data_IF_728328672788
#
_entry.id   IF_728328672788
#
_cell.length_a   1.000
_cell.length_b   1.000
_cell.length_c   1.000
_cell.angle_alpha   90.00
_cell.angle_beta   90.00
_cell.angle_gamma   90.00
#
_symmetry.space_group_name_H-M   'P 1'
#
loop_
_entity.id
_entity.type
_entity.pdbx_description
1 polymer ?
#
# COMPACT_ATOMS: atom_id res chain seq x y z
N UNK A 1 -32.90 7.75 -39.30
CA UNK A 1 -33.54 8.68 -38.27
C UNK A 1 -33.89 7.66 -36.66
N UNK A 2 -32.96 7.90 -35.73
CA UNK A 2 -33.28 6.68 -34.53
C UNK A 2 -33.86 7.87 -33.20
N UNK A 3 -34.82 7.06 -33.10
CA UNK A 3 -35.82 7.74 -32.05
C UNK A 3 -34.90 8.37 -30.45
N UNK A 4 -34.99 9.57 -30.06
CA UNK A 4 -34.29 9.84 -28.84
C UNK A 4 -34.56 8.55 -27.93
N UNK A 5 -33.76 8.77 -27.23
CA UNK A 5 -33.80 7.54 -25.96
C UNK A 5 -34.35 8.37 -24.76
N UNK A 6 -35.13 7.21 -24.25
CA UNK A 6 -36.37 7.32 -22.99
C UNK A 6 -35.60 7.23 -21.65
N UNK A 7 -36.04 8.38 -20.89
CA UNK A 7 -35.43 8.78 -19.53
C UNK A 7 -35.24 7.53 -18.55
N UNK A 8 -35.90 6.38 -18.83
CA UNK A 8 -35.49 5.25 -17.82
C UNK A 8 -34.68 4.63 -18.37
N UNK A 9 -33.91 4.60 -19.63
CA UNK A 9 -32.50 3.87 -20.02
C UNK A 9 -31.31 4.63 -19.70
N UNK A 10 -31.06 5.50 -18.92
CA UNK A 10 -30.02 6.40 -18.90
C UNK A 10 -29.23 5.46 -17.35
N UNK A 11 -29.78 5.18 -16.71
CA UNK A 11 -29.11 4.11 -15.04
C UNK A 11 -28.26 2.98 -15.85
N UNK A 12 -29.49 1.95 -17.19
CA UNK A 12 -28.83 1.04 -16.90
C UNK A 12 -27.83 1.13 -18.35
N UNK A 13 -27.87 2.02 -19.19
CA UNK A 13 -26.89 2.29 -20.32
C UNK A 13 -25.60 2.68 -19.69
N UNK A 14 -25.45 3.16 -18.19
CA UNK A 14 -24.21 3.89 -17.47
C UNK A 14 -23.96 2.63 -16.94
N UNK A 15 -24.44 1.73 -16.58
CA UNK A 15 -24.29 0.35 -15.51
C UNK A 15 -23.47 -0.64 -16.41
N UNK A 16 -24.33 -0.48 -17.98
CA UNK A 16 -23.26 -1.83 -18.91
C UNK A 16 -22.35 -0.99 -19.25
N UNK A 17 -22.09 0.25 -19.45
CA UNK A 17 -20.39 0.76 -19.60
C UNK A 17 -19.87 0.89 -18.41
N UNK A 18 -20.26 0.53 -17.23
CA UNK A 18 -19.20 0.36 -16.04
C UNK A 18 -18.56 -1.21 -16.15
N UNK A 19 -19.32 -2.32 -16.63
CA UNK A 19 -19.55 -3.64 -16.57
C UNK A 19 -18.65 -4.27 -17.83
N UNK A 20 -18.86 -3.62 -19.12
CA UNK A 20 -17.47 -3.90 -20.14
C UNK A 20 -16.32 -3.19 -20.56
N UNK A 21 -15.14 -3.73 -19.46
CA UNK A 21 -14.32 -3.72 -19.87
C UNK A 21 -14.27 -3.68 -21.50
N UNK A 22 -14.14 -3.01 -22.37
CA UNK A 22 -14.04 -3.27 -24.03
C UNK A 22 -13.00 -3.86 -24.41
N UNK A 23 -12.44 -4.49 -25.15
CA UNK A 23 -11.71 -5.34 -25.44
C UNK A 23 -10.18 -4.50 -25.68
N UNK A 24 -10.47 -3.22 -25.66
CA UNK A 24 -8.76 -2.22 -25.71
C UNK A 24 -8.13 -2.61 -24.31
N UNK A 25 -8.81 -2.41 -22.92
CA UNK A 25 -8.30 -2.57 -21.97
C UNK A 25 -7.55 -3.88 -21.62
N UNK A 26 -7.56 -5.11 -22.44
CA UNK A 26 -6.84 -5.90 -21.97
C UNK A 26 -5.80 -6.21 -22.93
N UNK A 27 -5.49 -5.53 -23.72
CA UNK A 27 -4.16 -5.21 -24.50
C UNK A 27 -3.20 -3.95 -23.65
N UNK A 28 -3.90 -2.82 -23.38
CA UNK A 28 -3.37 -2.14 -21.66
C UNK A 28 -2.63 -3.21 -20.95
N UNK A 29 -3.99 -3.79 -20.43
CA UNK A 29 -3.17 -4.43 -19.24
C UNK A 29 -2.12 -5.67 -19.81
N UNK A 30 -1.85 -6.00 -20.74
CA UNK A 30 -0.43 -6.41 -20.33
C UNK A 30 0.68 -6.41 -21.07
N UNK A 31 0.58 -4.91 -22.06
CA UNK A 31 1.61 -4.01 -21.89
C UNK A 31 2.03 -3.48 -20.06
N UNK A 32 0.68 -3.08 -19.68
CA UNK A 32 1.12 -2.25 -17.84
C UNK A 32 1.47 -3.80 -17.19
N UNK A 33 1.01 -4.56 -17.52
CA UNK A 33 1.81 -5.76 -16.81
C UNK A 33 3.35 -5.84 -16.97
N UNK A 34 4.24 -6.21 -18.23
CA UNK A 34 5.17 -5.86 -18.81
C UNK A 34 5.55 -4.89 -17.90
N UNK A 35 5.10 -3.85 -17.95
CA UNK A 35 6.06 -2.22 -17.36
C UNK A 35 6.31 -2.46 -16.08
N UNK A 36 4.77 -2.96 -15.41
CA UNK A 36 4.82 -2.95 -13.93
C UNK A 36 6.11 -4.07 -13.40
N UNK A 37 5.99 -4.93 -14.14
CA UNK A 37 6.80 -6.46 -13.66
C UNK A 37 8.64 -5.04 -13.68
N UNK A 38 8.41 -4.81 -14.50
CA UNK A 38 10.47 -4.51 -14.75
C UNK A 38 10.47 -3.14 -13.71
N UNK A 39 9.49 -2.13 -13.53
CA UNK A 39 9.29 -1.02 -12.58
C UNK A 39 9.24 -1.48 -11.02
N UNK A 40 8.87 -2.61 -10.70
CA UNK A 40 8.48 -3.33 -9.39
C UNK A 40 9.89 -4.00 -9.32
N UNK A 41 10.71 -4.09 -10.09
CA UNK A 41 11.58 -5.43 -9.92
C UNK A 41 12.86 -4.20 -10.15
N UNK A 42 13.05 -3.01 -10.67
CA UNK A 42 13.47 -1.90 -10.29
C UNK A 42 13.76 -1.27 -8.95
N UNK A 43 12.83 -1.23 -8.32
CA UNK A 43 11.99 -0.89 -6.80
C UNK A 43 12.43 -1.91 -6.22
N UNK A 44 12.87 -3.14 -6.34
CA UNK A 44 13.59 -3.92 -5.21
C UNK A 44 14.58 -4.04 -5.37
N UNK A 45 15.28 -4.20 -6.92
CA UNK A 45 16.53 -4.31 -7.36
C UNK A 45 17.62 -3.10 -6.50
N UNK A 46 17.44 -2.08 -6.99
CA UNK A 46 17.90 -0.63 -6.37
C UNK A 46 18.52 -0.71 -4.91
N UNK A 47 17.75 -1.24 -3.87
CA UNK A 47 18.50 -0.88 -2.48
C UNK A 47 19.17 -2.69 -2.20
N UNK A 48 18.98 -3.43 -2.86
CA UNK A 48 20.03 -4.52 -3.02
C UNK A 48 21.34 -4.12 -3.87
N UNK A 49 21.17 -3.05 -4.95
CA UNK A 49 22.45 -2.80 -5.24
C UNK A 49 22.96 -1.91 -4.58
N UNK A 50 22.46 -1.07 -4.47
CA UNK A 50 23.08 0.12 -3.16
C UNK A 50 23.95 -0.68 -2.11
N UNK A 51 23.07 -1.62 -1.23
CA UNK A 51 23.35 -2.20 -0.04
C UNK A 51 24.64 -3.21 -0.33
N UNK A 52 24.81 -3.86 -1.62
CA UNK A 52 25.73 -4.65 -2.55
C UNK A 52 27.02 -3.58 -2.56
N UNK A 53 27.31 -2.58 -3.50
CA UNK A 53 27.93 -1.30 -3.08
C UNK A 53 28.42 -1.18 -2.06
N UNK A 54 28.00 -0.53 -0.79
CA UNK A 54 28.05 -0.14 0.21
C UNK A 54 29.06 -1.46 1.07
N UNK A 55 28.71 -2.61 1.15
CA UNK A 55 29.30 -4.35 1.43
C UNK A 55 30.26 -4.29 0.86
N UNK A 56 30.86 -4.33 -0.25
CA UNK A 56 31.79 -4.61 -1.11
C UNK A 56 32.70 -3.78 -0.98
N UNK A 57 32.62 -2.36 -1.08
CA UNK A 57 33.67 -0.88 -0.48
C UNK A 57 34.00 -1.02 0.91
N UNK A 58 33.56 -1.50 1.52
CA UNK A 58 33.28 -1.65 3.51
C UNK A 58 34.07 -2.75 3.53
N UNK A 59 34.01 -3.95 2.85
CA UNK A 59 35.32 -5.04 2.77
C UNK A 59 36.26 -4.86 2.16
N UNK A 60 36.52 -3.98 1.22
CA UNK A 60 37.17 -3.86 0.42
C UNK A 60 38.25 -2.47 1.27
N UNK A 61 37.86 -1.82 2.13
CA UNK A 61 38.50 -0.46 2.49
C UNK A 61 38.95 -1.34 3.57
N UNK A 62 38.65 -2.06 4.41
CA UNK A 62 38.39 -3.42 5.47
C UNK A 62 39.82 -4.03 5.46
N UNK A 63 39.76 -4.65 4.37
CA UNK A 63 41.36 -5.31 4.26
C UNK A 63 42.71 -4.84 4.30
N UNK A 64 42.22 -3.67 3.60
CA UNK A 64 43.30 -2.74 3.21
C UNK A 64 43.90 -2.23 4.58
N UNK A 65 43.28 -1.94 5.57
CA UNK A 65 43.39 -1.30 6.54
C UNK A 65 43.12 -1.83 7.94
N UNK A 66 43.21 -3.40 7.97
CA UNK A 66 42.99 -3.73 9.23
C UNK A 66 43.35 -3.23 10.45
N UNK A 67 44.75 -2.58 10.89
CA UNK A 67 45.38 -1.79 12.04
C UNK A 67 43.81 -0.91 12.60
N UNK A 68 42.55 -0.27 11.93
CA UNK A 68 42.15 0.71 12.06
C UNK A 68 40.33 0.19 12.88
N UNK A 69 40.21 -1.37 12.64
CA UNK A 69 39.57 -1.94 12.96
C UNK A 69 39.64 -2.41 14.87
N UNK A 70 38.95 -1.66 15.27
CA UNK A 70 39.12 -1.33 16.65
C UNK A 70 37.62 -1.72 17.21
N UNK A 71 37.45 -2.06 18.69
CA UNK A 71 35.87 -2.42 19.02
C UNK A 71 36.00 -1.68 20.82
N UNK A 72 36.05 -0.37 20.42
CA UNK A 72 36.22 0.80 21.30
C UNK A 72 34.89 0.23 22.42
N UNK A 73 33.24 0.18 22.10
CA UNK A 73 32.93 -0.67 23.26
C UNK A 73 32.52 -2.26 23.50
N UNK A 74 33.66 -2.57 22.85
CA UNK A 74 34.29 -4.48 23.30
C UNK A 74 32.71 -5.68 23.00
N UNK A 75 31.70 -4.93 22.13
CA UNK A 75 30.61 -5.86 22.09
C UNK A 75 30.41 -5.80 19.93
N UNK A 76 30.95 -4.81 19.51
CA UNK A 76 30.75 -4.52 17.92
C UNK A 76 32.46 -4.01 17.66
N UNK A 77 32.87 -4.46 16.46
CA UNK A 77 34.10 -3.93 16.00
C UNK A 77 33.52 -3.27 15.26
N UNK A 78 33.51 -1.42 15.31
CA UNK A 78 33.60 -0.54 14.11
C UNK A 78 34.70 -0.16 13.81
N UNK A 79 34.77 -0.33 12.14
CA UNK A 79 35.90 0.84 11.81
C UNK A 79 35.99 2.65 12.31
N UNK A 80 37.27 2.48 12.56
CA UNK A 80 37.23 3.99 13.50
C UNK A 80 37.74 4.48 12.03
N UNK A 81 37.55 4.27 10.87
CA UNK A 81 37.71 4.41 9.54
C UNK A 81 37.21 5.74 9.23
N UNK A 82 38.07 7.08 9.77
CA UNK A 82 37.78 8.32 8.69
C UNK A 82 36.57 9.21 8.16
N UNK A 83 36.84 10.40 7.64
CA UNK A 83 35.50 11.27 7.45
C UNK A 83 34.01 10.20 6.73
N UNK A 84 35.09 9.27 5.80
CA UNK A 84 34.41 8.50 4.42
C UNK A 84 33.44 7.26 5.34
N UNK A 85 33.76 6.45 6.18
CA UNK A 85 32.37 5.67 7.02
C UNK A 85 31.40 6.54 7.46
N UNK A 86 31.60 7.63 8.04
CA UNK A 86 31.21 8.39 9.30
C UNK A 86 29.87 9.30 8.57
N UNK A 87 30.57 9.94 7.13
CA UNK A 87 29.97 11.10 6.48
C UNK A 87 28.74 10.10 5.31
N UNK A 88 29.51 8.86 4.67
CA UNK A 88 28.98 8.51 3.33
C UNK A 88 27.60 8.02 3.48
N UNK A 89 27.32 7.19 4.80
CA UNK A 89 26.14 6.44 4.71
C UNK A 89 25.04 7.42 5.71
N UNK A 90 25.18 8.06 6.62
CA UNK A 90 24.38 9.05 6.64
C UNK A 90 23.91 10.29 5.96
N UNK A 91 24.86 10.61 4.96
CA UNK A 91 24.52 11.75 4.05
C UNK A 91 23.68 10.87 2.87
N UNK A 92 23.85 9.53 2.74
CA UNK A 92 23.38 8.96 1.61
C UNK A 92 21.86 8.40 2.02
N UNK A 93 21.65 8.12 3.56
CA UNK A 93 20.39 8.15 4.26
C UNK A 93 19.63 9.36 4.48
N UNK A 94 20.09 10.90 4.35
CA UNK A 94 19.37 11.59 4.27
C UNK A 94 19.34 11.99 2.50
N UNK A 95 19.73 12.00 2.03
CA UNK A 95 19.36 12.23 0.51
C UNK A 95 18.01 11.40 0.14
N UNK A 96 18.19 9.88 0.61
CA UNK A 96 17.23 9.23 0.19
C UNK A 96 15.79 9.30 0.79
N UNK A 97 15.97 9.74 1.93
CA UNK A 97 14.69 10.04 3.23
C UNK A 97 14.05 11.37 2.46
N UNK A 98 14.67 12.73 2.21
CA UNK A 98 14.75 13.70 1.30
C UNK A 98 13.81 13.47 0.30
N UNK A 99 14.10 12.36 -0.98
CA UNK A 99 13.51 12.32 -2.20
C UNK A 99 12.21 11.34 -1.52
N UNK A 100 12.09 10.73 -0.72
CA UNK A 100 10.84 9.77 -0.17
C UNK A 100 10.15 10.72 0.51
N UNK A 101 10.47 11.90 1.43
CA UNK A 101 9.49 12.54 1.48
C UNK A 101 9.08 13.53 0.52
N UNK A 102 9.87 14.16 -0.46
CA UNK A 102 9.04 14.92 -1.74
C UNK A 102 8.40 13.78 -2.47
N UNK A 103 8.83 13.02 -2.69
CA UNK A 103 7.80 11.74 -3.74
C UNK A 103 6.54 11.75 -2.69
N UNK A 104 6.64 11.80 -1.76
CA UNK A 104 5.19 11.39 -0.66
C UNK A 104 4.27 12.93 -0.18
N UNK A 105 4.50 14.18 -0.51
CA UNK A 105 4.26 15.48 -1.15
C UNK A 105 3.53 15.50 -2.25
N UNK A 106 4.40 14.66 -3.26
CA UNK A 106 3.84 14.66 -4.50
C UNK A 106 2.38 13.80 -4.51
N UNK A 107 2.25 12.84 -3.82
CA UNK A 107 1.10 11.84 -3.88
C UNK A 107 0.21 12.35 -3.01
N UNK A 108 0.34 13.14 -2.01
CA UNK A 108 -0.46 14.09 -1.44
C UNK A 108 -1.47 14.92 -2.57
N UNK A 109 -0.72 15.63 -2.82
CA UNK A 109 -1.11 17.03 -3.75
C UNK A 109 -1.84 16.02 -4.53
N UNK A 110 -1.15 14.83 -5.34
CA UNK A 110 -2.30 14.35 -6.48
C UNK A 110 -3.47 13.66 -5.78
N UNK A 111 -3.26 13.16 -4.59
CA UNK A 111 -4.39 12.44 -4.24
C UNK A 111 -5.56 13.64 -3.56
N UNK A 112 -5.13 14.67 -3.56
CA UNK A 112 -5.96 15.86 -2.90
C UNK A 112 -6.55 16.16 -4.29
N UNK A 113 -6.11 16.39 -5.30
CA UNK A 113 -7.04 16.70 -6.66
C UNK A 113 -7.77 15.90 -7.38
N UNK A 114 -7.24 14.68 -7.28
CA UNK A 114 -8.55 13.13 -7.95
C UNK A 114 -9.35 13.24 -6.76
N UNK A 115 -9.47 13.60 -5.03
CA UNK A 115 -10.20 13.75 -4.38
C UNK A 115 -11.15 14.68 -4.58
N UNK A 116 -10.82 15.86 -4.88
CA UNK A 116 -11.86 17.07 -4.97
C UNK A 116 -12.09 17.26 -6.44
N UNK A 117 -11.84 16.26 -7.50
CA UNK A 117 -12.63 15.95 -8.40
C UNK A 117 -13.63 15.04 -8.68
N UNK A 118 -13.59 13.85 -7.52
CA UNK A 118 -14.23 13.12 -7.70
C UNK A 118 -15.40 13.03 -6.32
N UNK A 119 -15.07 13.95 -5.47
CA UNK A 119 -16.26 14.82 -4.39
C UNK A 119 -17.27 15.96 -5.38
N UNK A 120 -16.68 16.56 -6.37
CA UNK A 120 -17.43 17.22 -7.37
C UNK A 120 -18.59 16.23 -8.60
N UNK A 121 -18.17 14.87 -8.43
CA UNK A 121 -18.90 13.94 -9.51
C UNK A 121 -19.45 13.38 -8.78
N UNK A 122 -19.43 12.96 -7.17
CA UNK A 122 -20.49 11.92 -6.66
C UNK A 122 -20.60 11.98 -4.45
N UNK A 123 -21.30 13.14 -4.79
CA UNK A 123 -21.63 13.75 -3.42
C UNK A 123 -21.99 12.85 -2.54
N UNK A 124 -22.55 12.15 -3.20
CA UNK A 124 -24.06 10.73 -2.18
C UNK A 124 -23.14 9.70 -2.09
N UNK A 125 -22.06 9.67 -1.87
CA UNK A 125 -21.10 8.19 -1.67
C UNK A 125 -20.20 8.43 0.06
N UNK A 126 -20.63 8.25 0.69
CA UNK A 126 -20.36 8.47 2.37
C UNK A 126 -19.00 7.14 2.36
N UNK A 127 -18.01 7.77 2.73
CA UNK A 127 -16.75 6.97 2.18
C UNK A 127 -16.28 6.75 3.53
N UNK A 128 -16.23 5.99 4.09
CA UNK A 128 -15.53 5.17 5.43
C UNK A 128 -14.27 5.07 5.86
N UNK A 129 -13.52 4.40 4.17
CA UNK A 129 -12.52 3.64 4.07
C UNK A 129 -11.54 4.48 4.53
N UNK A 130 -11.25 5.71 4.51
CA UNK A 130 -10.56 6.91 4.13
C UNK A 130 -9.57 7.29 5.44
N UNK A 131 -9.83 7.21 6.60
CA UNK A 131 -9.37 7.85 7.68
C UNK A 131 -8.07 6.77 8.09
N UNK A 132 -8.11 4.95 7.74
CA UNK A 132 -6.79 4.26 7.95
C UNK A 132 -5.75 4.08 7.08
N UNK A 133 -6.22 4.92 6.31
CA UNK A 133 -4.95 4.84 5.10
C UNK A 133 -4.25 6.67 5.30
N UNK A 134 -4.89 7.89 6.10
CA UNK A 134 -4.27 9.16 6.00
C UNK A 134 -3.70 8.70 7.71
N UNK A 135 -4.06 8.02 8.10
CA UNK A 135 -3.00 7.64 9.40
C UNK A 135 -1.81 6.84 9.11
N UNK A 136 -2.20 5.77 8.20
CA UNK A 136 -0.93 5.20 8.22
C UNK A 136 0.39 6.57 7.26
N UNK A 137 -0.25 7.17 6.61
CA UNK A 137 1.08 8.48 5.92
C UNK A 137 1.44 8.98 7.12
N UNK A 138 0.47 9.41 7.59
CA UNK A 138 0.98 10.13 8.69
C UNK A 138 1.97 9.55 9.90
N UNK A 139 1.89 8.37 10.19
CA UNK A 139 3.33 7.57 10.87
C UNK A 139 3.84 7.20 10.23
N UNK A 140 3.91 6.95 8.94
CA UNK A 140 5.40 7.27 7.85
C UNK A 140 6.30 8.48 7.90
N UNK A 141 5.70 9.70 7.44
CA UNK A 141 6.13 10.95 7.87
C UNK A 141 6.78 10.90 8.91
N UNK A 142 6.41 10.54 9.92
CA UNK A 142 6.62 10.39 11.81
C UNK A 142 7.89 10.05 11.50
N UNK A 143 7.86 8.50 11.36
CA UNK A 143 9.20 7.96 11.08
C UNK A 143 10.21 8.48 10.31
N UNK A 144 9.88 9.19 8.85
CA UNK A 144 10.91 9.74 8.41
C UNK A 144 11.35 10.79 8.82
N UNK A 145 11.07 11.24 9.81
CA UNK A 145 11.15 12.57 10.24
C UNK A 145 12.29 12.41 11.64
N UNK A 146 11.66 11.39 12.27
CA UNK A 146 13.03 10.37 13.26
C UNK A 146 14.36 10.15 12.63
N UNK A 147 14.07 9.58 11.47
CA UNK A 147 15.14 9.16 11.12
C UNK A 147 16.22 10.28 9.95
N UNK A 148 15.47 11.18 9.36
CA UNK A 148 16.08 12.29 9.05
C UNK A 148 16.96 12.78 10.56
N UNK A 149 16.15 13.18 11.39
CA UNK A 149 16.90 13.65 12.91
C UNK A 149 17.93 12.96 12.67
N UNK A 150 18.04 11.67 13.31
CA UNK A 150 19.24 10.78 14.07
C UNK A 150 20.09 10.84 12.77
N UNK A 151 19.77 11.31 11.18
CA UNK A 151 21.23 11.51 9.93
C UNK A 151 21.62 12.82 10.67
N UNK A 152 20.94 13.86 10.80
CA UNK A 152 21.50 15.16 11.20
C UNK A 152 22.30 14.78 12.39
N UNK A 153 22.16 14.48 13.28
CA UNK A 153 22.89 14.50 14.49
C UNK A 153 24.08 13.79 14.36
N UNK A 154 24.26 12.52 13.33
CA UNK A 154 25.20 11.67 13.02
C UNK A 154 26.36 12.39 12.03
N UNK A 155 25.62 13.46 11.51
CA UNK A 155 26.62 14.06 10.62
C UNK A 155 27.29 15.46 11.97
N UNK A 156 26.45 15.97 12.75
CA UNK A 156 27.34 17.14 14.29
C UNK A 156 28.05 16.78 15.08
N UNK A 157 28.38 15.34 14.82
CA UNK A 157 29.63 14.68 15.76
C UNK A 157 29.08 14.42 17.23
N UNK A 158 27.79 14.60 17.10
CA UNK A 158 26.98 14.32 18.64
C UNK A 158 26.96 12.72 18.64
N UNK A 159 27.95 12.02 19.42
CA UNK A 159 27.70 10.74 19.95
C UNK A 159 27.09 10.59 20.88
N UNK A 160 25.67 10.73 20.94
CA UNK A 160 24.58 10.55 21.69
C UNK A 160 23.75 8.86 21.63
N UNK A 161 23.39 8.14 22.34
CA UNK A 161 22.80 6.80 22.29
C UNK A 161 21.59 6.71 21.80
N UNK A 162 21.16 8.08 21.00
CA UNK A 162 19.63 8.77 20.61
C UNK A 162 19.53 7.68 19.35
N UNK A 163 20.08 7.48 18.04
CA UNK A 163 20.14 6.80 16.82
C UNK A 163 19.78 5.45 16.86
N UNK A 164 20.78 4.61 18.13
CA UNK A 164 20.78 3.37 18.22
C UNK A 164 19.73 2.92 18.56
N UNK A 165 18.76 3.60 19.65
CA UNK A 165 17.16 3.65 20.21
C UNK A 165 16.65 3.69 18.94
N UNK A 166 16.66 4.95 18.24
CA UNK A 166 15.48 4.84 16.91
C UNK A 166 15.65 3.99 15.92
N UNK A 167 17.33 3.18 15.40
CA UNK A 167 16.99 2.22 14.68
C UNK A 167 16.48 0.48 15.21
N UNK A 168 16.43 0.67 16.74
CA UNK A 168 15.75 -0.58 17.20
C UNK A 168 14.30 -0.19 16.87
N UNK A 169 13.58 1.26 17.13
CA UNK A 169 12.16 1.35 16.65
C UNK A 169 11.81 0.89 15.51
N UNK A 170 12.04 1.38 14.26
CA UNK A 170 11.87 0.82 12.99
C UNK A 170 11.26 -0.16 12.69
N UNK A 171 11.50 -1.30 13.35
CA UNK A 171 10.91 -2.52 12.99
C UNK A 171 9.52 -2.18 13.53
N UNK A 172 9.64 -1.85 14.55
CA UNK A 172 8.06 -1.90 15.24
C UNK A 172 7.26 -1.09 14.65
N UNK A 173 7.80 0.30 14.11
CA UNK A 173 7.07 1.45 13.19
C UNK A 173 6.47 0.54 12.26
N UNK A 174 7.52 -0.19 11.67
CA UNK A 174 6.66 -1.13 10.50
C UNK A 174 5.91 -2.42 10.69
N UNK A 175 5.72 -2.78 11.70
CA UNK A 175 4.91 -3.66 12.49
C UNK A 175 3.36 -2.99 12.50
N UNK A 176 3.76 -1.59 13.21
CA UNK A 176 2.18 -0.56 13.28
C UNK A 176 1.68 -0.61 12.17
N UNK A 177 2.69 -0.02 11.05
CA UNK A 177 2.21 0.73 10.02
C UNK A 177 1.58 -0.63 8.99
N UNK A 178 2.08 -1.74 8.55
CA UNK A 178 1.54 -2.46 8.17
C UNK A 178 0.70 -3.60 8.68
N UNK A 179 0.71 -4.05 9.78
CA UNK A 179 -0.18 -4.77 10.53
C UNK A 179 -1.37 -4.05 10.82
N UNK A 180 -1.52 -2.99 11.44
CA UNK A 180 -2.73 -2.03 10.82
C UNK A 180 -3.90 -1.95 9.82
N UNK A 181 -3.24 -2.97 8.90
CA UNK A 181 -4.06 -3.08 7.76
C UNK A 181 -5.55 -3.96 8.10
N UNK A 182 -6.60 -3.30 7.66
CA UNK A 182 -7.98 -4.68 8.34
C UNK A 182 -7.23 -5.83 7.69
N UNK A 183 -7.02 -6.16 6.43
CA UNK A 183 -6.88 -7.40 5.52
C UNK A 183 -5.71 -8.29 6.31
N UNK A 184 -4.84 -7.26 6.82
CA UNK A 184 -3.55 -7.97 7.60
C UNK A 184 -4.18 -8.61 8.88
N UNK A 185 -4.84 -7.91 9.68
CA UNK A 185 -5.41 -8.39 10.85
C UNK A 185 -6.17 -9.14 10.37
N UNK A 186 -7.49 -8.95 9.91
CA UNK A 186 -7.95 -10.80 9.46
C UNK A 186 -7.70 -11.66 8.68
N UNK A 187 -6.60 -11.59 8.18
CA UNK A 187 -5.63 -12.91 7.93
C UNK A 187 -5.04 -13.42 8.99
N UNK A 188 -4.78 -12.35 9.77
CA UNK A 188 -4.05 -13.23 11.27
C UNK A 188 -4.82 -13.36 12.47
N UNK A 189 -6.16 -13.20 12.33
CA UNK A 189 -7.50 -13.09 13.10
C UNK A 189 -8.10 -14.73 12.80
N UNK A 190 -7.18 -14.96 11.66
CA UNK A 190 -8.05 -16.39 10.72
C UNK A 190 -8.69 -17.41 12.05
N UNK A 191 -8.26 -17.33 13.07
CA UNK A 191 -8.76 -18.22 14.20
C UNK A 191 -10.24 -17.47 14.58
N UNK A 192 -10.85 -16.48 14.55
CA UNK A 192 -12.04 -16.12 14.27
C UNK A 192 -12.97 -16.38 13.29
N UNK A 193 -13.33 -17.81 13.49
CA UNK A 193 -14.53 -17.72 12.08
C UNK A 193 -15.44 -16.54 11.74
N UNK A 194 -15.14 -16.45 10.20
CA UNK A 194 -15.38 -15.73 9.73
C UNK A 194 -17.56 -15.47 9.78
N UNK A 195 -18.03 -14.99 10.36
CA UNK A 195 -19.48 -15.22 10.55
C UNK A 195 -20.12 -14.88 9.13
N UNK A 196 -20.29 -15.99 8.55
CA UNK A 196 -21.20 -15.15 7.01
C UNK A 196 -21.61 -14.54 7.36
N UNK A 197 -21.33 -13.49 6.57
CA UNK A 197 -22.25 -11.95 6.60
C UNK A 197 -22.13 -12.50 5.17
N UNK A 198 -23.21 -13.14 4.98
CA UNK A 198 -24.11 -12.90 3.29
C UNK A 198 -24.32 -12.09 3.09
N UNK A 199 -23.44 -11.41 2.33
CA UNK A 199 -23.44 -9.67 1.29
C UNK A 199 -24.61 -10.62 0.86
N UNK A 200 -25.79 -9.70 1.05
CA UNK A 200 -27.48 -9.38 0.49
C UNK A 200 -26.88 -9.84 -1.19
N UNK A 201 -26.32 -10.64 -1.91
CA UNK A 201 -26.22 -10.45 -3.20
C UNK A 201 -27.69 -9.80 -3.32
N UNK A 202 -27.60 -8.80 -4.37
CA UNK A 202 -28.96 -8.37 -4.82
C UNK A 202 -29.44 -8.95 -5.85
N UNK A 203 -30.73 -10.03 -5.09
CA UNK A 203 -31.41 -11.20 -6.37
C UNK A 203 -31.88 -10.15 -7.28
N UNK A 204 -31.06 -10.97 -8.35
CA UNK A 204 -31.33 -9.74 -9.57
C UNK A 204 -33.36 -9.72 -9.71
N UNK A 205 -33.24 -8.62 -9.63
CA UNK A 205 -34.71 -8.17 -9.25
C UNK A 205 -35.65 -8.54 -10.92
N UNK A 206 -35.98 -9.82 -10.54
CA UNK A 206 -37.23 -10.44 -11.80
C UNK A 206 -38.22 -9.39 -11.19
N UNK A 207 -38.27 -8.03 -10.93
CA UNK A 207 -39.80 -7.20 -11.32
C UNK A 207 -39.70 -7.09 -12.30
N UNK A 208 -41.01 -8.26 -13.30
CA UNK A 208 -41.40 -7.90 -14.33
C UNK A 208 -41.60 -8.15 -16.02
N UNK A 209 -41.34 -9.98 -15.54
CA UNK A 209 -41.76 -10.67 -16.48
C UNK A 209 -42.62 -11.85 -15.63
N UNK A 210 -43.95 -11.52 -15.27
CA UNK A 210 -45.11 -11.33 -15.54
C UNK A 210 -45.81 -10.47 -15.84
N UNK A 211 -46.53 -11.14 -17.40
CA UNK A 211 -47.84 -11.96 -17.51
C UNK A 211 -47.70 -12.20 -19.22
N UNK A 212 -47.09 -13.40 -19.30
CA UNK A 212 -48.25 -14.02 -20.09
C UNK A 212 -47.92 -15.62 -20.32
N UNK A 213 -48.52 -16.59 -19.73
CA UNK A 213 -48.51 -18.21 -19.68
C UNK A 213 -50.52 -18.36 -19.78
N UNK A 214 -50.46 -18.94 -20.92
CA UNK A 214 -51.93 -18.99 -20.81
C UNK A 214 -52.89 -20.65 -20.56
N UNK A 215 -51.33 -21.72 -19.82
CA UNK A 215 -51.42 -22.62 -19.30
C UNK A 215 -51.33 -22.82 -17.88
N UNK A 216 -52.50 -22.33 -17.05
CA UNK A 216 -52.96 -23.36 -15.66
C UNK A 216 -52.08 -24.16 -15.13
N UNK A 217 -50.93 -24.07 -14.75
CA UNK A 217 -49.97 -25.15 -13.81
C UNK A 217 -49.62 -25.28 -12.43
N UNK A 218 -50.59 -24.94 -11.69
CA UNK A 218 -50.20 -24.62 -10.35
C UNK A 218 -48.83 -25.27 -9.76
N UNK A 219 -47.71 -24.35 -9.43
CA UNK A 219 -46.83 -24.89 -8.79
C UNK A 219 -46.65 -24.97 -7.06
N UNK A 220 -46.70 -25.56 -6.32
CA UNK A 220 -46.90 -25.42 -4.97
C UNK A 220 -44.97 -25.26 -5.22
N UNK A 221 -45.07 -24.09 -4.20
CA UNK A 221 -43.65 -23.76 -2.87
C UNK A 221 -42.91 -24.97 -2.37
N UNK A 222 -41.79 -25.39 -2.37
CA UNK A 222 -41.07 -26.43 -1.75
C UNK A 222 -40.67 -25.82 -0.57
N UNK A 223 -40.79 -26.05 0.50
CA UNK A 223 -40.35 -25.16 2.21
C UNK A 223 -39.04 -25.88 2.33
N UNK A 224 -38.24 -25.31 2.07
CA UNK A 224 -36.61 -25.60 2.40
C UNK A 224 -36.82 -25.06 3.70
N UNK A 225 -37.01 -26.16 5.08
CA UNK A 225 -36.46 -26.11 6.30
C UNK A 225 -35.31 -25.73 6.58
N UNK A 226 -34.64 -24.67 7.22
CA UNK A 226 -33.35 -24.15 7.10
C UNK A 226 -33.09 -24.30 8.99
N UNK A 227 -33.76 -25.41 9.53
CA UNK A 227 -33.69 -25.38 10.84
C UNK A 227 -32.87 -26.74 11.39
N UNK A 228 -31.88 -27.38 10.62
CA UNK A 228 -30.44 -28.09 10.76
C UNK A 228 -29.07 -27.30 11.02
N UNK A 229 -28.82 -26.99 11.93
CA UNK A 229 -27.46 -26.73 12.44
C UNK A 229 -27.11 -25.54 13.46
N UNK A 230 -27.15 -26.20 14.59
CA UNK A 230 -26.84 -25.98 15.83
C UNK A 230 -25.66 -26.60 16.34
#
# INVERSE_FOLDING_TARGET
MTPPPSLSDVPTQMWSNFQAPGPYLHEERLLHGKRLNVRLLSLLLCPYLVFSGFSITSAFYAVHNLELVKAPTGLYCTFDADAFSRYSVPLYCVVVTVLVIAVEVIMIFQFWGIRNAVDKAMPLMKRENEIGCLIRLMLFNLGAMIILSCGIFYVTNDLISWPYMAQSAVPLICVLIFGSQPDILAAWCFWKHPRQTEIPIPSARTDGISDFDPSGHEYMPVQSDSSRWL
#
